data_IF_509936946113
#
_entry.id   IF_509936946113
#
_cell.length_a   1.000
_cell.length_b   1.000
_cell.length_c   1.000
_cell.angle_alpha   90.00
_cell.angle_beta   90.00
_cell.angle_gamma   90.00
#
_symmetry.space_group_name_H-M   'P 1'
#
loop_
_entity.id
_entity.type
_entity.pdbx_description
1 polymer ?
#
# COMPACT_ATOMS: atom_id res chain seq x y z
N UNK A 1 12.28 3.01 7.48
CA UNK A 1 12.14 1.75 7.87
C UNK A 1 12.08 0.47 7.04
N UNK A 2 13.77 0.46 7.47
CA UNK A 2 14.75 -0.90 7.06
C UNK A 2 13.96 -2.10 8.53
N UNK A 3 14.11 -1.63 9.85
CA UNK A 3 13.88 -2.11 10.77
C UNK A 3 12.52 -3.05 11.03
N UNK A 4 11.84 -2.59 10.15
CA UNK A 4 10.43 -3.54 9.96
C UNK A 4 10.57 -4.75 9.61
N UNK A 5 9.46 -6.12 10.62
CA UNK A 5 9.70 -7.18 9.86
C UNK A 5 9.15 -7.45 8.48
N UNK A 6 8.69 -6.73 8.12
CA UNK A 6 8.33 -7.11 6.00
C UNK A 6 9.49 -6.79 5.71
N UNK A 7 10.75 -5.79 6.03
CA UNK A 7 11.95 -5.54 5.39
C UNK A 7 13.11 -5.44 5.72
N UNK A 8 13.15 -5.98 6.85
CA UNK A 8 14.22 -6.74 7.69
C UNK A 8 15.07 -7.80 6.85
N UNK A 9 14.89 -8.07 5.96
CA UNK A 9 15.59 -8.99 4.84
C UNK A 9 16.85 -9.86 5.26
N UNK A 10 17.66 -8.96 6.07
CA UNK A 10 18.79 -9.65 6.90
C UNK A 10 18.37 -10.28 8.68
N UNK A 11 17.26 -10.36 8.54
CA UNK A 11 16.61 -10.77 10.08
C UNK A 11 15.61 -11.56 9.96
N UNK A 12 14.30 -11.67 9.14
CA UNK A 12 13.46 -12.50 8.75
C UNK A 12 13.55 -13.67 7.39
N UNK A 13 13.26 -14.48 7.25
CA UNK A 13 13.09 -15.17 6.46
C UNK A 13 11.93 -14.97 5.42
N UNK A 14 10.87 -14.43 6.17
CA UNK A 14 9.71 -14.22 5.16
C UNK A 14 9.67 -12.24 4.82
N UNK A 15 10.60 -11.72 5.10
CA UNK A 15 10.87 -10.26 4.90
C UNK A 15 10.97 -10.16 2.93
N UNK A 16 10.10 -8.90 3.01
CA UNK A 16 10.85 -8.57 1.14
C UNK A 16 11.65 -8.68 1.10
N UNK A 17 12.25 -9.01 -0.57
CA UNK A 17 13.86 -9.26 -1.16
C UNK A 17 14.00 -7.27 -1.55
N UNK A 18 14.93 -7.11 -0.83
CA UNK A 18 15.82 -5.65 -0.75
C UNK A 18 15.59 -4.97 -2.04
N UNK A 19 15.07 -5.84 -3.28
CA UNK A 19 15.19 -5.03 -4.73
C UNK A 19 13.71 -4.68 -4.83
N UNK A 20 13.13 -5.45 -4.03
CA UNK A 20 11.18 -5.67 -4.41
C UNK A 20 10.89 -3.90 -3.70
N UNK A 21 10.62 -3.41 -4.70
CA UNK A 21 9.72 -1.65 -4.25
C UNK A 21 8.59 -2.05 -3.33
N UNK A 22 8.53 -1.70 -2.40
CA UNK A 22 7.51 -2.04 -1.19
C UNK A 22 6.70 -0.99 0.10
N UNK A 23 5.63 -0.88 0.50
CA UNK A 23 5.35 -0.39 1.36
C UNK A 23 4.50 -1.07 2.10
N UNK A 24 4.29 -0.34 3.52
CA UNK A 24 3.29 -0.28 4.34
C UNK A 24 2.92 1.15 4.20
N UNK A 25 0.73 0.70 4.14
CA UNK A 25 0.18 1.74 3.98
C UNK A 25 -0.86 1.52 4.76
N UNK A 26 -1.42 2.39 6.01
CA UNK A 26 -2.39 2.52 6.57
C UNK A 26 -3.72 3.33 5.87
N UNK A 27 -4.63 2.52 5.54
CA UNK A 27 -5.56 3.09 4.88
C UNK A 27 -6.62 3.90 6.09
N UNK A 28 -6.51 3.50 7.17
CA UNK A 28 -7.12 4.73 8.84
C UNK A 28 -6.79 3.95 9.91
N UNK A 29 -7.44 4.53 10.78
CA UNK A 29 -7.32 3.67 12.36
C UNK A 29 -9.13 2.85 12.52
N UNK A 30 -8.58 1.84 13.12
CA UNK A 30 -9.69 0.65 13.49
C UNK A 30 -10.59 1.77 14.65
N UNK A 31 -9.56 2.18 15.47
CA UNK A 31 -9.75 2.99 16.67
C UNK A 31 -10.98 4.32 16.60
N UNK A 32 -10.64 4.89 14.72
CA UNK A 32 -11.99 6.16 14.80
C UNK A 32 -12.91 5.62 14.56
N UNK A 33 -13.74 6.14 14.89
CA UNK A 33 -15.09 5.94 14.31
C UNK A 33 -15.46 6.31 12.73
N UNK A 34 -14.66 7.26 12.32
CA UNK A 34 -15.10 7.65 10.74
C UNK A 34 -14.34 6.90 9.91
N UNK A 35 -12.99 6.44 10.63
CA UNK A 35 -12.25 5.64 9.75
C UNK A 35 -12.96 4.24 9.28
N UNK A 36 -13.25 3.80 10.48
CA UNK A 36 -13.84 2.46 10.68
C UNK A 36 -15.13 2.28 9.64
N UNK A 37 -15.81 3.37 9.80
CA UNK A 37 -16.83 3.41 8.23
C UNK A 37 -16.26 3.02 6.94
N UNK A 38 -15.15 3.63 6.36
CA UNK A 38 -14.68 2.83 5.61
C UNK A 38 -13.83 1.88 5.31
N UNK A 39 -12.90 1.67 6.36
CA UNK A 39 -11.83 0.58 6.43
C UNK A 39 -12.89 -0.66 6.17
N UNK A 40 -13.58 -0.82 7.71
CA UNK A 40 -14.95 -2.29 7.63
C UNK A 40 -15.72 -2.09 6.93
N UNK A 41 -16.72 -0.96 6.76
CA UNK A 41 -17.98 -1.26 5.91
C UNK A 41 -17.87 -1.17 4.29
N UNK A 42 -17.05 -0.09 3.90
CA UNK A 42 -16.73 0.36 2.67
C UNK A 42 -15.34 0.32 1.89
N UNK A 43 -14.68 -0.96 2.03
CA UNK A 43 -13.14 -1.23 2.01
C UNK A 43 -12.97 -0.88 0.81
N UNK A 44 -13.77 -1.28 -0.51
CA UNK A 44 -13.43 -0.91 -1.80
C UNK A 44 -13.21 0.74 -2.13
N UNK A 45 -13.74 1.68 -1.39
CA UNK A 45 -13.19 2.87 -1.35
C UNK A 45 -11.92 2.99 -1.23
N UNK A 46 -11.31 2.47 -0.24
CA UNK A 46 -9.74 2.35 -0.04
C UNK A 46 -8.91 2.14 -0.91
N UNK A 47 -9.71 0.84 -1.19
CA UNK A 47 -8.94 0.10 -2.06
C UNK A 47 -8.81 0.76 -3.63
N UNK A 48 -9.74 1.19 -4.23
CA UNK A 48 -10.56 2.09 -5.41
C UNK A 48 -9.42 3.27 -5.58
N UNK A 49 -9.10 4.09 -4.48
CA UNK A 49 -8.48 5.07 -4.27
C UNK A 49 -6.88 4.85 -4.30
N UNK A 50 -6.16 3.77 -3.39
CA UNK A 50 -5.15 3.15 -3.49
C UNK A 50 -4.88 3.23 -5.36
N UNK A 51 -5.62 1.94 -6.00
CA UNK A 51 -5.64 1.49 -7.34
C UNK A 51 -5.42 2.68 -8.19
N UNK A 52 -6.31 3.49 -8.07
CA UNK A 52 -6.41 5.03 -9.45
C UNK A 52 -5.46 5.72 -8.95
N UNK A 53 -4.53 5.70 -7.61
CA UNK A 53 -3.50 6.60 -7.47
C UNK A 53 -2.38 5.97 -7.70
N UNK A 54 -1.99 4.43 -8.03
CA UNK A 54 -0.86 3.66 -8.56
C UNK A 54 -0.92 3.75 -9.81
N UNK A 55 -2.08 3.81 -10.53
CA UNK A 55 -2.53 3.76 -11.91
C UNK A 55 -1.91 5.31 -12.26
N UNK A 56 -2.52 6.34 -11.69
CA UNK A 56 -2.39 7.74 -12.37
C UNK A 56 -0.45 8.09 -12.41
N UNK A 57 0.06 7.48 -10.98
CA UNK A 57 1.60 7.56 -10.60
C UNK A 57 2.06 6.91 -11.84
N UNK A 58 1.63 5.77 -12.34
CA UNK A 58 2.65 4.66 -13.34
C UNK A 58 2.30 5.19 -14.85
N UNK A 59 1.23 6.22 -14.82
CA UNK A 59 0.61 6.79 -16.25
C UNK A 59 1.83 8.04 -16.14
N UNK A 60 1.75 9.07 -15.34
CA UNK A 60 2.24 10.53 -14.89
C UNK A 60 3.86 9.90 -15.37
N UNK A 61 4.54 8.81 -14.57
CA UNK A 61 5.90 8.93 -15.09
C UNK A 61 6.90 7.84 -16.32
N UNK A 62 5.31 7.60 -17.57
CA UNK A 62 5.29 7.07 -18.19
C UNK A 62 5.70 5.58 -18.40
N UNK A 63 5.21 5.08 -16.91
CA UNK A 63 5.89 3.35 -16.66
C UNK A 63 5.20 2.44 -17.28
N UNK A 64 3.44 3.05 -16.97
CA UNK A 64 2.51 2.14 -17.76
C UNK A 64 1.76 3.17 -19.29
N UNK A 65 1.96 2.24 -19.95
CA UNK A 65 1.06 2.62 -21.42
C UNK A 65 -0.15 2.26 -21.70
N UNK A 66 -0.91 2.42 -21.18
CA UNK A 66 -2.23 1.98 -21.71
C UNK A 66 -2.63 2.43 -22.99
N UNK A 67 -2.63 2.02 -24.55
CA UNK A 67 -2.97 1.90 -25.94
C UNK A 67 -4.26 2.67 -25.91
#
# INVERSE_FOLDING_TARGET
>A
MRGYYAFAWWRYEHAVHPMTTSIILETGFLTNPSDRKIVVSKPEVSARGLANGIIKYLESENILQVN
#
